data_IF_943533413017
#
_entry.id   IF_943533413017
#
_cell.length_a   1.000
_cell.length_b   1.000
_cell.length_c   1.000
_cell.angle_alpha   90.00
_cell.angle_beta   90.00
_cell.angle_gamma   90.00
#
_symmetry.space_group_name_H-M   'P 1'
#
loop_
_entity.id
_entity.type
_entity.pdbx_description
1 polymer ?
#
# COMPACT_ATOMS: atom_id res chain seq x y z
N UNK A 1 8.47 -2.99 -26.22
CA UNK A 1 7.48 -4.19 -26.45
C UNK A 1 6.13 -3.47 -25.42
N UNK A 2 5.20 -3.30 -26.03
CA UNK A 2 3.48 -3.05 -24.98
C UNK A 2 3.90 -3.92 -23.36
N UNK A 3 3.47 -5.04 -23.70
CA UNK A 3 3.54 -6.20 -22.74
C UNK A 3 4.92 -6.19 -21.62
N UNK A 4 6.06 -5.34 -22.34
CA UNK A 4 6.82 -5.34 -21.18
C UNK A 4 7.05 -3.98 -20.37
N UNK A 5 6.07 -2.76 -20.73
CA UNK A 5 5.75 -1.83 -20.12
C UNK A 5 4.90 -1.89 -19.36
N UNK A 6 3.62 -3.05 -19.44
CA UNK A 6 2.57 -3.16 -18.82
C UNK A 6 2.93 -4.27 -17.17
N UNK A 7 3.66 -4.67 -17.96
CA UNK A 7 4.18 -5.66 -16.56
C UNK A 7 5.16 -5.00 -15.99
N UNK A 8 5.79 -3.62 -16.02
CA UNK A 8 6.85 -2.66 -15.40
C UNK A 8 5.60 -2.51 -14.53
N UNK A 9 4.41 -1.11 -14.94
CA UNK A 9 3.63 -1.24 -14.20
C UNK A 9 2.76 -1.86 -13.33
N UNK A 10 2.41 -3.06 -13.71
CA UNK A 10 1.66 -3.69 -12.54
C UNK A 10 2.93 -4.32 -11.40
N UNK A 11 3.81 -4.74 -11.93
CA UNK A 11 5.41 -4.94 -10.96
C UNK A 11 5.16 -3.43 -9.56
N UNK A 12 4.92 -2.45 -10.15
CA UNK A 12 5.34 -1.19 -9.50
C UNK A 12 4.42 -1.03 -9.06
N UNK A 13 3.35 -1.17 -8.96
CA UNK A 13 1.79 -1.19 -8.51
C UNK A 13 1.94 -2.04 -7.15
N UNK A 14 2.11 -3.70 -7.48
CA UNK A 14 2.14 -3.80 -6.74
C UNK A 14 3.47 -4.08 -5.33
N UNK A 15 4.31 -3.06 -5.76
CA UNK A 15 5.39 -2.75 -4.68
C UNK A 15 4.33 -1.79 -3.84
N UNK A 16 4.06 -0.97 -4.72
CA UNK A 16 3.50 0.16 -3.78
C UNK A 16 2.28 -0.17 -2.93
N UNK A 17 1.73 -1.00 -3.15
CA UNK A 17 0.70 -1.48 -2.28
C UNK A 17 1.35 -2.75 -1.21
N UNK A 18 1.85 -2.98 -1.49
CA UNK A 18 2.88 -3.77 -0.58
C UNK A 18 3.27 -3.16 0.70
N UNK A 19 4.31 -1.57 0.35
CA UNK A 19 5.22 -1.09 1.09
C UNK A 19 3.04 0.10 1.97
N UNK A 20 2.38 0.41 1.21
CA UNK A 20 1.02 0.68 1.62
C UNK A 20 0.52 -0.15 3.09
N UNK A 21 0.29 -1.55 2.60
CA UNK A 21 0.53 -2.41 3.41
C UNK A 21 0.89 -2.81 4.71
N UNK A 22 2.06 -2.34 5.16
CA UNK A 22 3.03 -2.11 5.94
C UNK A 22 2.44 -1.02 6.82
N UNK A 23 1.79 -0.34 6.33
CA UNK A 23 1.13 0.91 7.25
C UNK A 23 -0.35 0.35 7.65
N UNK A 24 -0.64 0.35 8.75
CA UNK A 24 -1.89 0.66 9.60
C UNK A 24 -2.89 1.34 8.95
N UNK A 25 -2.20 2.50 8.74
CA UNK A 25 -3.01 3.62 8.21
C UNK A 25 -3.79 3.67 6.93
N UNK A 26 -3.09 2.81 5.85
CA UNK A 26 -4.22 2.04 4.56
C UNK A 26 -4.93 1.43 5.13
N UNK A 27 -5.13 0.35 6.44
CA UNK A 27 -6.26 -0.04 6.68
C UNK A 27 -7.38 1.31 7.58
N UNK A 28 -7.26 1.56 8.15
CA UNK A 28 -7.96 2.71 8.90
C UNK A 28 -9.13 3.44 7.79
N UNK A 29 -7.78 4.00 6.34
CA UNK A 29 -8.45 4.51 5.42
C UNK A 29 -8.97 3.07 4.64
N UNK A 30 -8.87 2.11 4.32
CA UNK A 30 -9.77 1.09 3.77
C UNK A 30 -11.00 0.46 4.92
N UNK A 31 -11.03 0.52 6.30
CA UNK A 31 -12.21 0.05 6.79
C UNK A 31 -13.23 1.73 6.56
N UNK A 32 -12.55 2.99 6.67
CA UNK A 32 -13.32 3.97 6.45
C UNK A 32 -13.86 3.81 5.24
N UNK A 33 -13.33 3.85 3.67
CA UNK A 33 -13.82 3.51 2.47
C UNK A 33 -15.44 2.30 2.50
N UNK A 34 -14.89 1.04 3.11
CA UNK A 34 -15.85 0.22 3.23
C UNK A 34 -17.09 0.40 4.12
N UNK A 35 -16.85 1.00 5.29
CA UNK A 35 -18.25 1.82 5.76
C UNK A 35 -18.66 2.99 5.06
N UNK A 36 -18.12 3.64 4.41
CA UNK A 36 -18.85 4.65 3.45
C UNK A 36 -19.34 4.26 2.30
N UNK A 37 -18.77 3.04 1.72
CA UNK A 37 -19.31 1.82 0.40
C UNK A 37 -20.89 1.67 1.30
N UNK A 38 -20.66 0.77 2.23
CA UNK A 38 -21.75 0.32 2.74
C UNK A 38 -22.64 1.40 3.42
N UNK A 39 -22.66 2.00 3.73
CA UNK A 39 -23.27 3.72 3.71
C UNK A 39 -23.81 4.39 2.74
N UNK A 40 -23.75 4.15 1.48
CA UNK A 40 -23.96 4.60 0.43
C UNK A 40 -23.50 6.43 -0.02
N UNK A 41 -22.14 6.68 0.73
CA UNK A 41 -21.70 7.72 1.11
C UNK A 41 -20.63 7.91 -0.42
N UNK A 42 -19.95 6.92 -0.49
CA UNK A 42 -19.18 6.57 -2.24
C UNK A 42 -19.64 5.80 -2.38
N UNK A 43 -19.71 5.86 -4.62
CA UNK A 43 -20.19 4.44 -5.13
C UNK A 43 -18.67 3.64 -5.32
N UNK A 44 -19.21 2.39 -5.32
CA UNK A 44 -17.98 1.43 -5.99
C UNK A 44 -16.82 2.02 -6.75
N UNK A 45 -16.98 2.65 -8.14
CA UNK A 45 -16.68 3.18 -8.67
C UNK A 45 -15.15 4.09 -8.26
N UNK A 46 -15.98 4.80 -6.74
CA UNK A 46 -15.00 6.03 -6.42
C UNK A 46 -13.64 4.85 -5.40
N UNK A 47 -14.19 3.73 -5.30
CA UNK A 47 -13.34 2.60 -4.59
C UNK A 47 -11.99 2.14 -5.37
N UNK A 48 -12.80 1.48 -6.33
CA UNK A 48 -12.15 0.23 -7.64
C UNK A 48 -12.19 0.80 -9.01
N UNK A 49 -11.25 -0.29 -9.29
CA UNK A 49 -11.53 0.31 -10.90
C UNK A 49 -12.20 -0.65 -11.72
N UNK A 50 -13.31 0.07 -11.54
CA UNK A 50 -14.53 -1.19 -12.46
C UNK A 50 -14.20 -2.00 -13.09
N UNK A 51 -13.37 -1.27 -14.47
CA UNK A 51 -13.47 -2.05 -15.64
C UNK A 51 -12.40 -2.99 -15.34
N UNK A 52 -11.18 -3.14 -14.68
CA UNK A 52 -10.36 -4.33 -14.38
C UNK A 52 -10.89 -4.80 -13.43
N UNK A 53 -11.48 -4.89 -12.42
CA UNK A 53 -12.47 -5.94 -11.50
C UNK A 53 -12.95 -6.48 -12.12
N UNK A 54 -14.28 -6.02 -12.98
CA UNK A 54 -15.38 -6.69 -13.89
C UNK A 54 -14.95 -7.36 -14.97
N UNK A 55 -13.65 -7.05 -15.65
CA UNK A 55 -12.82 -7.72 -16.69
C UNK A 55 -12.31 -8.59 -16.28
N UNK A 56 -11.58 -9.08 -14.90
CA UNK A 56 -10.62 -9.57 -14.00
C UNK A 56 -11.82 -11.06 -13.30
N UNK A 57 -12.99 -10.66 -13.11
CA UNK A 57 -14.36 -11.71 -12.55
C UNK A 57 -14.74 -12.22 -14.21
N UNK A 58 -14.70 -11.67 -15.17
CA UNK A 58 -15.62 -11.93 -16.15
C UNK A 58 -14.45 -11.94 -17.61
N UNK A 59 -13.40 -12.97 -17.60
CA UNK A 59 -12.70 -13.19 -18.75
C UNK A 59 -13.19 -13.49 -19.90
N UNK A 60 -13.15 -12.76 -20.89
CA UNK A 60 -13.52 -12.80 -22.66
C UNK A 60 -13.26 -14.61 -22.70
N UNK A 61 -13.93 -15.28 -23.41
CA UNK A 61 -14.18 -16.69 -23.36
C UNK A 61 -12.57 -17.03 -24.17
N UNK A 62 -12.07 -18.22 -23.54
CA UNK A 62 -10.49 -18.38 -24.45
C UNK A 62 -11.12 -18.58 -25.77
N UNK A 63 -10.33 -18.32 -26.98
CA UNK A 63 -10.78 -18.65 -28.13
C UNK A 63 -10.25 -20.29 -28.81
N UNK A 64 -11.27 -20.93 -28.99
CA UNK A 64 -11.51 -22.26 -28.92
C UNK A 64 -10.14 -22.59 -29.99
N UNK A 65 -9.47 -23.86 -29.72
CA UNK A 65 -8.53 -24.19 -30.96
C UNK A 65 -9.56 -24.43 -31.80
N UNK A 66 -9.29 -23.66 -33.10
CA UNK A 66 -9.86 -23.91 -34.62
C UNK A 66 -9.19 -25.41 -34.68
N UNK A 67 -10.14 -26.42 -34.87
CA UNK A 67 -10.17 -28.14 -34.93
C UNK A 67 -9.71 -27.39 -36.15
N UNK A 68 -8.46 -27.71 -36.78
CA UNK A 68 -8.13 -28.18 -38.93
C UNK A 68 -9.10 -29.14 -39.11
N UNK A 69 -10.41 -29.33 -39.49
CA UNK A 69 -10.37 -30.11 -39.96
C UNK A 69 -10.27 -29.68 -41.49
N UNK A 70 -9.76 -30.15 -42.62
CA UNK A 70 -10.00 -30.77 -43.76
C UNK A 70 -11.08 -30.74 -44.52
N UNK A 71 -11.62 -29.86 -45.10
CA UNK A 71 -11.82 -30.42 -46.70
C UNK A 71 -11.50 -29.72 -47.61
N UNK A 72 -10.70 -30.37 -48.92
CA UNK A 72 -10.50 -29.59 -50.43
C UNK A 72 -11.86 -29.63 -50.72
N UNK A 73 -11.32 -29.01 -52.03
CA UNK A 73 -12.14 -28.24 -53.47
C UNK A 73 -13.76 -27.97 -53.30
N UNK A 74 -13.28 -26.68 -54.18
CA UNK A 74 -14.05 -26.38 -55.80
C UNK A 74 -13.39 -24.49 -56.09
N UNK A 75 -12.87 -24.95 -56.97
CA UNK A 75 -12.82 -23.62 -57.72
C UNK A 75 -13.74 -23.44 -58.40
N UNK A 76 -13.75 -21.80 -58.85
CA UNK A 76 -14.10 -21.22 -59.84
C UNK A 76 -14.74 -19.64 -59.52
N UNK A 77 -14.13 -18.91 -60.05
CA UNK A 77 -14.39 -17.37 -60.71
C UNK A 77 -14.58 -16.12 -60.38
N UNK A 78 -14.10 -15.16 -60.77
CA UNK A 78 -14.32 -13.71 -61.01
C UNK A 78 -15.84 -13.08 -61.54
N UNK A 79 -16.02 -12.10 -60.43
CA UNK A 79 -15.63 -10.51 -60.69
C UNK A 79 -15.82 -10.01 -59.97
N UNK A 80 -15.90 -8.38 -59.85
CA UNK A 80 -16.40 -7.10 -58.93
C UNK A 80 -17.60 -6.87 -59.24
N UNK A 81 -18.09 -6.16 -58.12
CA UNK A 81 -18.84 -4.66 -58.17
C UNK A 81 -18.96 -3.76 -56.65
N UNK A 82 -18.50 -2.49 -57.36
CA UNK A 82 -18.83 -1.58 -55.91
C UNK A 82 -20.13 -1.21 -55.08
N UNK A 83 -19.53 -1.31 -53.59
CA UNK A 83 -21.19 -0.23 -53.09
C UNK A 83 -20.01 0.51 -52.17
N UNK A 84 -19.98 2.01 -52.68
CA UNK A 84 -19.78 3.15 -51.75
C UNK A 84 -21.37 3.54 -51.33
N UNK A 85 -22.14 3.62 -50.09
CA UNK A 85 -22.58 4.30 -49.65
C UNK A 85 -22.18 4.42 -48.06
N UNK A 86 -22.49 5.61 -47.92
CA UNK A 86 -22.33 6.74 -46.55
C UNK A 86 -22.94 6.59 -45.65
N UNK A 87 -22.35 6.73 -44.24
CA UNK A 87 -23.25 7.03 -42.90
C UNK A 87 -24.04 5.52 -42.52
N UNK A 88 -23.20 5.33 -41.30
CA UNK A 88 -23.67 4.82 -40.01
C UNK A 88 -22.59 5.15 -39.11
N UNK A 89 -21.90 6.03 -39.02
CA UNK A 89 -20.83 6.54 -38.04
C UNK A 89 -21.65 6.48 -36.46
N UNK A 90 -21.16 6.09 -35.29
CA UNK A 90 -22.25 5.78 -34.13
C UNK A 90 -23.49 4.56 -33.90
N UNK A 91 -22.46 3.77 -34.20
CA UNK A 91 -23.40 2.70 -33.05
C UNK A 91 -22.54 1.49 -32.18
N UNK A 92 -21.26 1.36 -32.07
CA UNK A 92 -20.40 0.37 -31.88
C UNK A 92 -20.37 0.39 -29.86
N UNK A 93 -21.02 1.11 -29.78
CA UNK A 93 -21.44 1.62 -28.08
C UNK A 93 -22.03 0.86 -27.31
N UNK A 94 -22.62 0.06 -28.07
CA UNK A 94 -24.03 -0.73 -27.36
C UNK A 94 -23.74 -1.99 -27.09
N UNK A 95 -22.88 -2.25 -26.93
CA UNK A 95 -22.17 -3.99 -26.23
C UNK A 95 -21.51 -3.59 -24.55
N UNK A 96 -21.32 -2.54 -24.77
CA UNK A 96 -20.82 -2.47 -23.03
C UNK A 96 -21.50 -2.49 -22.02
N UNK A 97 -21.10 -3.21 -21.21
CA UNK A 97 -22.47 -2.75 -20.02
C UNK A 97 -22.03 -1.62 -19.33
N UNK A 98 -23.20 -1.19 -18.89
CA UNK A 98 -23.21 0.48 -17.84
C UNK A 98 -22.64 0.33 -17.09
N UNK A 99 -22.42 1.43 -16.42
CA UNK A 99 -20.84 1.18 -15.67
C UNK A 99 -22.01 1.15 -14.08
N UNK A 100 -23.00 1.63 -13.95
CA UNK A 100 -24.16 1.24 -13.05
C UNK A 100 -24.41 -0.54 -12.65
N UNK A 101 -24.50 -0.76 -13.51
CA UNK A 101 -24.55 -2.27 -14.50
C UNK A 101 -23.60 -2.99 -13.48
N UNK A 102 -22.22 -2.56 -13.96
CA UNK A 102 -21.46 -3.71 -13.53
C UNK A 102 -20.83 -3.36 -11.76
N UNK A 103 -21.70 -1.92 -11.41
CA UNK A 103 -21.77 -1.65 -10.00
C UNK A 103 -22.60 -2.59 -9.25
N UNK A 104 -23.32 -3.09 -9.64
CA UNK A 104 -24.36 -3.74 -9.11
C UNK A 104 -24.08 -4.84 -8.84
N UNK A 105 -23.37 -5.84 -9.88
CA UNK A 105 -23.11 -7.15 -10.29
C UNK A 105 -21.51 -7.30 -9.16
N UNK A 106 -20.71 -6.81 -9.23
CA UNK A 106 -19.44 -6.41 -8.25
C UNK A 106 -19.70 -6.15 -6.75
N UNK A 107 -20.89 -5.31 -6.23
CA UNK A 107 -21.05 -4.68 -5.51
C UNK A 107 -20.99 -6.13 -4.20
N UNK A 108 -21.66 -6.72 -3.89
CA UNK A 108 -21.63 -7.95 -3.33
C UNK A 108 -20.40 -8.91 -2.92
N UNK A 109 -19.25 -9.24 -4.32
CA UNK A 109 -18.16 -9.86 -4.35
C UNK A 109 -17.23 -8.69 -3.64
N UNK A 110 -17.12 -7.35 -3.86
CA UNK A 110 -16.39 -6.53 -3.35
C UNK A 110 -16.32 -6.48 -2.01
N UNK A 111 -17.78 -6.50 -1.62
CA UNK A 111 -17.84 -6.03 -0.10
C UNK A 111 -17.48 -7.38 1.11
N UNK A 112 -17.56 -8.36 0.28
CA UNK A 112 -17.32 -9.77 0.93
C UNK A 112 -15.52 -9.77 0.84
N UNK A 113 -15.22 -9.54 0.03
CA UNK A 113 -13.40 -9.15 0.21
C UNK A 113 -13.18 -8.19 1.06
N UNK A 114 -13.62 -6.93 1.04
CA UNK A 114 -13.30 -6.03 2.12
C UNK A 114 -13.21 -6.20 3.33
N UNK A 115 -14.44 -7.32 3.59
CA UNK A 115 -14.72 -7.87 5.03
C UNK A 115 -13.82 -8.65 5.24
N UNK A 116 -13.63 -9.82 4.37
CA UNK A 116 -12.27 -10.73 4.75
C UNK A 116 -10.57 -9.85 5.50
N UNK A 117 -10.57 -8.99 4.27
CA UNK A 117 -9.52 -8.20 4.69
C UNK A 117 -9.91 -7.03 5.65
N UNK A 118 -10.57 -6.64 6.10
CA UNK A 118 -11.31 -6.04 7.50
C UNK A 118 -10.65 -7.40 8.72
N UNK A 119 -10.98 -8.52 8.85
CA UNK A 119 -10.87 -9.30 9.54
C UNK A 119 -9.11 -9.47 9.78
N UNK A 120 -8.82 -9.82 8.70
CA UNK A 120 -7.34 -10.10 8.83
C UNK A 120 -6.88 -9.28 8.93
N UNK A 121 -7.08 -7.67 9.03
CA UNK A 121 -6.87 -6.34 9.46
C UNK A 121 -6.77 -6.18 11.11
N UNK A 122 -8.00 -7.03 11.56
CA UNK A 122 -8.47 -6.65 13.05
C UNK A 122 -7.66 -7.93 13.62
N UNK A 123 -6.66 -9.24 13.03
CA UNK A 123 -5.84 -9.82 13.69
C UNK A 123 -3.99 -9.06 13.24
N UNK A 124 -3.99 -9.01 12.34
CA UNK A 124 -2.17 -7.99 12.37
C UNK A 124 -2.29 -6.57 12.85
N UNK A 125 -3.53 -6.03 13.11
CA UNK A 125 -3.04 -4.73 14.40
C UNK A 125 -2.81 -5.24 15.42
N UNK A 126 -2.82 -6.42 15.85
CA UNK A 126 -2.76 -6.59 17.69
C UNK A 126 -1.27 -7.30 17.55
N UNK A 127 -0.73 -7.70 16.27
CA UNK A 127 0.42 -7.86 16.07
C UNK A 127 1.30 -6.82 15.98
N UNK A 128 1.00 -5.75 15.08
CA UNK A 128 1.69 -4.99 15.56
C UNK A 128 1.59 -4.27 16.69
N UNK A 129 0.54 -3.44 17.55
CA UNK A 129 0.70 -3.10 18.55
C UNK A 129 0.97 -3.94 19.22
N UNK A 130 1.60 -5.00 19.50
CA UNK A 130 2.36 -5.76 20.51
C UNK A 130 4.04 -5.99 19.85
N UNK A 131 4.18 -5.61 18.78
CA UNK A 131 5.67 -5.44 18.40
C UNK A 131 5.82 -3.77 18.61
N UNK A 132 5.49 -2.42 18.71
CA UNK A 132 4.89 -1.51 18.90
C UNK A 132 5.78 -2.09 20.40
N UNK A 133 4.57 -2.28 21.38
CA UNK A 133 4.96 -2.52 23.21
C UNK A 133 6.37 -2.90 23.31
N UNK A 134 6.48 -4.36 22.36
CA UNK A 134 7.84 -4.80 22.44
C UNK A 134 9.48 -3.69 22.45
N UNK A 135 9.06 -3.68 21.38
CA UNK A 135 10.47 -2.69 20.59
C UNK A 135 10.70 -1.41 21.90
N UNK A 136 9.39 -1.59 22.56
CA UNK A 136 9.32 0.18 23.72
C UNK A 136 10.40 -1.18 24.89
N UNK A 137 9.82 -1.53 24.61
CA UNK A 137 11.06 -2.86 25.87
C UNK A 137 12.29 -3.46 25.57
N UNK A 138 12.88 -2.89 24.47
CA UNK A 138 13.94 -2.63 23.53
C UNK A 138 14.22 -4.69 23.69
N UNK A 139 12.94 -5.18 22.87
CA UNK A 139 12.50 -6.84 22.53
C UNK A 139 11.82 -6.72 20.68
N UNK A 140 11.58 -7.79 20.57
CA UNK A 140 11.17 -8.13 19.44
C UNK A 140 9.98 -9.51 19.50
N UNK A 141 8.85 -9.59 18.41
CA UNK A 141 8.40 -10.15 18.61
C UNK A 141 8.77 -11.72 18.60
N UNK A 142 7.90 -13.04 19.18
CA UNK A 142 8.39 -14.40 19.40
C UNK A 142 8.71 -15.08 17.84
N UNK A 143 9.34 -15.98 17.47
CA UNK A 143 9.37 -16.45 16.07
C UNK A 143 7.87 -16.36 15.40
N UNK A 144 7.21 -17.03 16.67
CA UNK A 144 5.62 -17.23 16.37
C UNK A 144 4.93 -16.60 15.69
N UNK A 145 4.72 -15.36 16.85
CA UNK A 145 3.96 -13.78 16.82
C UNK A 145 4.89 -13.72 15.14
N UNK A 146 5.93 -13.58 14.80
CA UNK A 146 6.48 -12.77 13.50
C UNK A 146 6.02 -13.63 12.19
N UNK A 147 6.04 -15.03 12.32
CA UNK A 147 5.42 -15.71 11.49
C UNK A 147 4.15 -15.79 11.05
N UNK A 148 3.09 -15.61 12.22
CA UNK A 148 1.63 -14.99 11.46
C UNK A 148 1.65 -13.62 11.43
N UNK A 149 2.62 -12.65 11.93
CA UNK A 149 2.55 -11.22 11.24
C UNK A 149 3.45 -11.12 9.75
N UNK A 150 3.89 -12.20 9.40
CA UNK A 150 4.53 -12.30 8.15
C UNK A 150 3.38 -12.44 7.16
N UNK A 151 3.01 -13.74 7.47
CA UNK A 151 1.08 -14.51 6.97
C UNK A 151 0.40 -13.49 6.62
N UNK A 152 -0.47 -12.80 7.96
CA UNK A 152 -1.23 -11.98 7.90
C UNK A 152 -0.70 -10.69 6.71
N UNK A 153 0.28 -10.25 7.00
CA UNK A 153 0.65 -9.27 5.69
C UNK A 153 0.36 -9.93 4.70
N UNK A 154 1.00 -11.07 4.28
CA UNK A 154 0.97 -11.32 2.78
C UNK A 154 -0.51 -11.35 2.26
N UNK A 155 -1.34 -12.47 3.35
CA UNK A 155 -2.71 -12.92 2.90
C UNK A 155 -3.51 -11.27 2.37
N UNK A 156 -2.94 -9.99 3.19
CA UNK A 156 -3.82 -8.85 2.82
C UNK A 156 -3.54 -8.47 1.64
N UNK A 157 -2.06 -8.29 1.35
CA UNK A 157 -1.86 -7.87 0.24
C UNK A 157 -1.98 -8.44 -1.06
N UNK A 158 -2.00 -9.97 -1.24
CA UNK A 158 -2.47 -10.58 -2.04
C UNK A 158 -4.15 -10.28 -2.36
N UNK A 159 -5.10 -10.01 -0.94
CA UNK A 159 -6.39 -10.02 -1.07
C UNK A 159 -6.43 -8.37 -1.54
N UNK A 160 -5.85 -7.68 -1.67
CA UNK A 160 -6.52 -6.09 -1.76
C UNK A 160 -5.77 -5.97 -3.00
N UNK A 161 -4.51 -7.01 -4.07
CA UNK A 161 -4.06 -6.87 -5.46
C UNK A 161 -5.70 -7.22 -5.95
N UNK A 162 -6.55 -8.43 -5.11
CA UNK A 162 -7.79 -8.31 -6.45
C UNK A 162 -8.58 -7.64 -6.44
N UNK A 163 -9.25 -6.61 -5.39
CA UNK A 163 -9.56 -5.55 -5.49
C UNK A 163 -9.76 -4.34 -6.21
N UNK A 164 -8.46 -4.68 -7.18
CA UNK A 164 -8.11 -3.24 -8.08
C UNK A 164 -8.53 -2.23 -7.32
N UNK A 165 -7.82 -1.46 -6.23
CA UNK A 165 -8.31 -0.57 -5.44
C UNK A 165 -8.05 0.65 -6.83
N UNK A 166 -8.88 1.85 -6.79
CA UNK A 166 -8.66 3.32 -7.65
C UNK A 166 -7.28 3.65 -7.97
N UNK A 167 -6.80 4.08 -8.65
CA UNK A 167 -5.34 4.76 -8.94
C UNK A 167 -5.50 6.71 -7.27
N UNK A 168 -6.85 7.01 -7.64
CA UNK A 168 -6.80 8.01 -6.67
C UNK A 168 -7.05 7.80 -5.38
N UNK A 169 -7.47 6.25 -4.99
CA UNK A 169 -7.42 6.19 -3.80
C UNK A 169 -5.72 5.89 -3.29
N UNK A 170 -5.33 5.28 -4.33
CA UNK A 170 -3.46 4.61 -3.63
C UNK A 170 -2.91 6.14 -3.70
N UNK A 171 -3.12 6.70 -4.66
CA UNK A 171 -1.75 8.22 -4.34
C UNK A 171 -2.59 8.79 -3.33
N UNK A 172 -4.29 9.18 -2.58
CA UNK A 172 -3.97 9.39 -1.34
C UNK A 172 -3.68 9.12 -0.04
N UNK A 173 -3.18 7.51 -0.43
CA UNK A 173 -2.24 6.53 0.81
C UNK A 173 -0.88 7.12 0.35
N UNK A 174 -0.56 7.12 -0.28
CA UNK A 174 0.81 7.23 -0.91
C UNK A 174 1.13 8.89 -0.01
N UNK A 175 0.28 9.46 -0.49
CA UNK A 175 0.36 11.36 -0.03
C UNK A 175 0.73 10.96 1.36
N UNK A 176 -0.62 10.40 2.11
CA UNK A 176 -0.23 10.72 3.66
C UNK A 176 0.71 9.84 4.52
N UNK A 177 1.44 8.75 3.53
CA UNK A 177 2.46 8.43 4.25
C UNK A 177 3.74 9.07 4.06
N UNK A 178 3.75 9.59 2.70
CA UNK A 178 5.19 11.05 2.35
C UNK A 178 4.88 11.83 3.89
N UNK A 179 3.52 12.73 3.73
CA UNK A 179 3.46 13.69 5.13
C UNK A 179 3.86 13.14 6.28
N UNK A 180 3.99 11.84 6.70
CA UNK A 180 4.52 11.14 8.01
C UNK A 180 6.00 11.44 7.91
N UNK A 181 6.36 10.61 6.69
CA UNK A 181 7.71 10.77 6.55
C UNK A 181 8.28 11.65 6.51
N UNK A 182 7.87 12.66 5.95
CA UNK A 182 8.53 14.20 6.23
C UNK A 182 8.49 14.79 7.29
N UNK A 183 7.54 14.32 8.29
CA UNK A 183 7.67 15.14 9.50
C UNK A 183 8.32 14.28 10.37
N UNK A 184 8.63 12.68 9.96
CA UNK A 184 9.40 11.71 10.97
C UNK A 184 10.69 12.93 10.75
N UNK A 185 11.25 12.57 9.68
CA UNK A 185 12.53 13.04 8.70
C UNK A 185 12.55 14.84 9.19
N UNK A 186 11.78 15.40 9.56
CA UNK A 186 11.97 16.90 10.27
C UNK A 186 12.61 16.79 11.07
N UNK A 187 11.87 15.68 12.25
CA UNK A 187 12.34 15.46 13.98
C UNK A 187 14.08 14.96 13.83
N UNK A 188 14.10 13.96 13.20
CA UNK A 188 15.67 13.05 13.10
C UNK A 188 16.54 14.26 12.73
N UNK A 189 16.49 14.62 11.70
CA UNK A 189 16.84 16.21 11.30
C UNK A 189 16.94 17.22 12.34
N UNK A 190 16.58 17.35 13.11
CA UNK A 190 16.29 18.40 14.45
C UNK A 190 17.28 17.66 15.36
N UNK A 191 17.02 16.12 15.54
CA UNK A 191 17.93 15.88 16.64
C UNK A 191 19.14 15.41 15.68
N UNK A 192 19.74 15.25 14.94
CA UNK A 192 21.10 15.06 14.05
C UNK A 192 21.62 16.79 14.25
N UNK A 193 20.89 17.90 14.11
CA UNK A 193 21.56 19.09 14.51
C UNK A 193 21.59 19.47 15.69
N UNK A 194 21.23 19.05 16.47
CA UNK A 194 21.06 19.31 17.81
C UNK A 194 22.67 18.13 18.46
N UNK A 195 22.58 17.72 17.89
CA UNK A 195 24.10 16.77 18.16
C UNK A 195 24.96 17.17 17.61
N UNK A 196 25.18 17.40 16.39
CA UNK A 196 26.35 18.23 15.79
C UNK A 196 26.76 19.33 16.29
N UNK A 197 25.32 20.47 16.70
CA UNK A 197 25.97 21.88 17.29
C UNK A 197 26.41 21.44 18.51
N UNK A 198 26.98 19.79 19.31
CA UNK A 198 27.60 19.15 20.39
C UNK A 198 28.54 18.32 20.21
N UNK A 199 29.16 18.55 18.91
CA UNK A 199 30.39 17.81 18.39
C UNK A 199 30.06 16.66 17.77
N UNK A 200 28.77 15.93 18.36
CA UNK A 200 28.84 14.42 17.40
C UNK A 200 28.83 14.69 15.92
N UNK A 201 29.47 13.98 15.60
CA UNK A 201 29.58 13.60 13.88
C UNK A 201 28.17 13.32 13.63
N UNK A 202 27.65 13.18 12.54
CA UNK A 202 26.44 13.05 11.66
C UNK A 202 26.89 11.37 11.59
N UNK A 203 27.95 10.96 11.21
CA UNK A 203 28.38 9.24 11.11
C UNK A 203 28.47 8.58 12.16
N UNK A 204 28.57 9.25 13.20
CA UNK A 204 28.61 8.55 14.77
C UNK A 204 26.98 8.70 15.35
N UNK A 205 26.38 9.54 15.34
CA UNK A 205 25.33 9.71 15.42
C UNK A 205 24.18 9.02 14.72
N UNK A 206 24.18 8.36 13.49
CA UNK A 206 23.43 7.80 12.68
C UNK A 206 23.58 6.34 13.60
N UNK A 207 24.93 6.28 13.54
CA UNK A 207 25.16 4.66 14.16
C UNK A 207 24.88 3.83 15.45
N UNK A 208 24.37 5.35 16.31
CA UNK A 208 24.11 5.01 17.80
C UNK A 208 22.56 5.57 17.77
N UNK A 209 21.64 6.22 16.37
CA UNK A 209 19.83 6.47 16.75
C UNK A 209 19.62 5.45 15.82
N UNK A 210 19.97 5.07 14.73
CA UNK A 210 19.05 3.81 13.91
C UNK A 210 19.22 2.65 14.65
N UNK A 211 17.78 2.01 14.33
CA UNK A 211 17.55 0.82 15.16
C UNK A 211 17.07 1.13 16.83
N UNK A 212 17.47 2.53 16.90
CA UNK A 212 17.44 2.57 18.84
C UNK A 212 16.00 4.06 18.71
N UNK A 213 15.34 3.97 17.71
CA UNK A 213 14.82 5.67 18.02
C UNK A 213 13.82 5.38 19.07
N UNK A 214 13.19 4.08 19.44
CA UNK A 214 12.36 4.34 20.25
C UNK A 214 12.34 3.74 21.27
N UNK A 215 14.32 3.55 21.57
CA UNK A 215 14.12 3.17 22.88
C UNK A 215 14.09 4.05 24.15
N UNK A 216 13.88 3.74 25.38
CA UNK A 216 13.53 4.49 26.29
C UNK A 216 14.75 5.14 26.88
N UNK A 217 16.10 4.27 27.32
CA UNK A 217 17.02 5.05 27.80
C UNK A 217 18.26 4.78 26.77
N UNK A 218 17.51 5.50 25.63
CA UNK A 218 18.54 6.34 24.69
C UNK A 218 19.54 7.23 25.39
N UNK A 219 18.93 8.37 25.88
CA UNK A 219 20.03 9.63 26.28
C UNK A 219 21.06 9.08 27.12
N UNK A 220 20.06 8.02 28.22
CA UNK A 220 21.22 7.43 29.25
C UNK A 220 22.26 6.82 28.78
N UNK A 221 22.14 5.98 27.83
CA UNK A 221 22.78 5.18 26.96
C UNK A 221 24.13 6.24 26.13
N UNK A 222 23.74 6.64 25.45
CA UNK A 222 24.47 7.55 24.13
C UNK A 222 25.23 8.54 25.48
N UNK A 223 25.31 9.31 26.14
CA UNK A 223 25.36 9.89 27.64
C UNK A 223 26.73 9.50 28.29
N UNK A 224 26.58 8.53 27.98
CA UNK A 224 28.14 7.23 28.79
C UNK A 224 29.03 7.26 27.09
N UNK A 225 29.12 7.83 26.21
CA UNK A 225 29.68 6.89 24.85
C UNK A 225 30.56 7.76 25.09
N UNK A 226 31.24 9.25 25.29
CA UNK A 226 32.05 10.14 25.22
C UNK A 226 31.37 11.77 25.96
N UNK A 227 32.46 12.44 26.21
CA UNK A 227 31.97 13.85 26.81
C UNK A 227 31.84 14.79 25.86
N UNK A 228 31.19 14.28 24.15
CA UNK A 228 30.57 15.15 23.62
C UNK A 228 28.87 15.22 23.48
N UNK A 229 28.63 13.40 23.55
CA UNK A 229 27.60 12.75 23.92
C UNK A 229 26.79 13.37 25.62
N UNK A 230 27.41 13.03 26.36
CA UNK A 230 27.54 14.01 27.54
C UNK A 230 26.97 15.47 27.27
N UNK A 231 27.58 16.52 27.18
CA UNK A 231 27.09 17.73 26.64
C UNK A 231 25.60 17.99 25.35
N UNK A 232 26.11 16.85 25.04
CA UNK A 232 24.51 16.85 23.79
C UNK A 232 23.18 16.23 24.55
N UNK A 233 23.22 15.61 25.72
CA UNK A 233 22.11 15.06 26.15
C UNK A 233 22.04 15.82 27.42
N UNK A 234 23.05 16.34 27.97
CA UNK A 234 22.66 17.18 29.40
C UNK A 234 22.27 18.45 29.35
N UNK A 235 22.80 19.06 27.66
CA UNK A 235 22.59 20.68 27.44
C UNK A 235 21.37 20.71 26.31
N UNK A 236 20.51 19.79 25.90
CA UNK A 236 19.93 20.11 25.30
C UNK A 236 18.23 18.69 25.67
N UNK A 237 18.33 18.51 26.86
CA UNK A 237 17.74 17.24 27.10
C UNK A 237 16.24 17.10 27.57
N UNK A 238 14.88 18.35 27.86
CA UNK A 238 14.23 18.23 27.39
C UNK A 238 13.30 18.72 25.99
N UNK A 239 14.15 19.33 25.54
CA UNK A 239 14.60 18.93 23.32
C UNK A 239 14.10 18.05 22.94
N UNK A 240 15.32 17.00 23.28
CA UNK A 240 15.52 15.24 22.84
C UNK A 240 14.19 14.81 23.12
N UNK A 241 14.04 15.24 24.35
CA UNK A 241 13.17 14.29 25.21
C UNK A 241 11.52 14.36 24.64
N UNK A 242 11.12 16.06 24.26
CA UNK A 242 10.32 16.09 23.37
C UNK A 242 10.41 15.53 21.74
N UNK A 243 11.49 15.45 21.09
CA UNK A 243 11.58 15.61 19.80
C UNK A 243 11.42 13.68 19.60
N UNK A 244 12.31 13.12 20.62
CA UNK A 244 11.83 11.48 20.69
C UNK A 244 10.77 10.73 20.91
N UNK A 245 9.63 11.58 22.07
CA UNK A 245 8.40 11.57 22.21
C UNK A 245 7.93 11.53 21.24
N UNK A 246 8.10 13.04 19.96
CA UNK A 246 7.06 13.03 19.06
C UNK A 246 7.21 12.18 18.32
N UNK A 247 8.79 11.49 17.67
CA UNK A 247 8.76 10.81 16.58
C UNK A 247 8.25 9.16 17.12
N UNK A 248 8.26 9.20 18.81
CA UNK A 248 7.38 7.58 19.31
C UNK A 248 6.09 7.79 19.40
N UNK A 249 5.58 9.07 18.98
CA UNK A 249 3.96 9.33 18.91
C UNK A 249 3.76 9.10 17.48
N UNK A 250 4.51 9.32 16.36
CA UNK A 250 4.87 8.88 15.37
C UNK A 250 4.29 7.33 14.93
N UNK A 251 5.47 6.60 15.60
CA UNK A 251 5.41 5.28 15.55
C UNK A 251 4.33 4.42 16.10
N UNK A 252 3.59 4.66 16.85
CA UNK A 252 2.73 4.58 17.47
C UNK A 252 0.95 4.98 16.52
N UNK A 253 1.24 5.49 15.84
CA UNK A 253 0.60 6.48 14.91
C UNK A 253 0.24 5.67 13.51
N UNK A 254 1.68 5.69 13.14
CA UNK A 254 1.80 4.24 11.72
C UNK A 254 1.71 3.04 12.36
N UNK A 255 2.21 2.55 13.76
CA UNK A 255 1.76 1.19 13.60
C UNK A 255 3.07 0.42 13.74
N UNK A 256 3.98 0.96 13.21
CA UNK A 256 5.30 0.41 12.97
C UNK A 256 6.75 0.83 13.44
N UNK A 257 7.38 -0.02 13.81
CA UNK A 257 8.81 0.52 14.10
C UNK A 257 9.33 1.29 13.01
N UNK A 258 10.08 2.47 13.49
CA UNK A 258 10.76 3.62 12.85
C UNK A 258 11.75 2.94 11.73
N UNK A 259 12.25 1.92 11.91
CA UNK A 259 13.28 1.01 11.08
C UNK A 259 12.70 0.19 9.88
N UNK A 260 11.71 -0.07 9.70
CA UNK A 260 10.89 -0.78 8.59
C UNK A 260 10.34 0.63 7.65
#
# INVERSE_FOLDING_TARGET
>A
GEIAIAKRIEAGRDAMIRGLCESPLTFEAMMVWRDELINERILLRDLIDLEATYGAENPPPEPKPKDEEDEADEAKSEDGEKSDDDDDDDEDDAAAMSMSAMEAELRDGVLAKLDEIADGFGRYRKLQDKLVHRRLEGKDLTPKAQAEYDELSNNIVESLKTIHINNARIEALVEQLYAINKKLMGLEGKLMRMADAHGVPRKEFLENYFGKELEPEWGERVKALSAKWKRFIEGKHDEIEDVRNEISEIAQEIGIPIDD
#
